data_IF_077256333412
#
_entry.id   IF_077256333412
#
_cell.length_a   1.000
_cell.length_b   1.000
_cell.length_c   1.000
_cell.angle_alpha   90.00
_cell.angle_beta   90.00
_cell.angle_gamma   90.00
#
_symmetry.space_group_name_H-M   'P 1'
#
loop_
_entity.id
_entity.type
_entity.pdbx_description
1 polymer ?
#
# COMPACT_ATOMS: atom_id res chain seq x y z
N UNK A 1 15.11 -4.83 9.50
CA UNK A 1 14.23 -4.09 10.53
C UNK A 1 14.60 -3.04 10.59
N UNK A 2 14.05 -1.95 10.30
CA UNK A 2 14.16 -0.46 10.91
C UNK A 2 13.12 0.29 12.07
N UNK A 3 14.06 0.66 13.06
CA UNK A 3 12.82 1.13 13.89
C UNK A 3 11.88 2.58 13.65
N UNK A 4 10.82 2.73 13.68
CA UNK A 4 10.00 3.65 13.10
C UNK A 4 10.06 4.79 14.13
N UNK A 5 10.22 6.53 13.10
CA UNK A 5 10.50 7.09 13.39
C UNK A 5 9.42 8.17 14.99
N UNK A 6 9.77 9.17 15.27
CA UNK A 6 8.98 9.63 16.74
C UNK A 6 7.31 9.91 15.89
N UNK A 7 7.47 10.79 14.51
CA UNK A 7 6.70 11.21 13.98
C UNK A 7 5.65 10.37 13.13
N UNK A 8 6.50 8.96 12.21
CA UNK A 8 5.47 7.93 11.90
C UNK A 8 4.82 7.59 12.70
N UNK A 9 5.32 7.12 14.52
CA UNK A 9 4.59 5.85 15.28
C UNK A 9 3.55 6.89 15.84
N UNK A 10 3.54 8.09 15.82
CA UNK A 10 2.55 9.00 16.60
C UNK A 10 1.23 9.20 15.35
N UNK A 11 1.77 8.40 14.30
CA UNK A 11 0.33 8.32 13.12
C UNK A 11 -0.30 6.69 13.77
N UNK A 12 0.47 6.08 14.41
CA UNK A 12 -0.39 4.73 14.52
C UNK A 12 -1.25 4.80 15.96
N UNK A 13 -0.34 5.41 17.21
CA UNK A 13 -1.15 5.33 18.18
C UNK A 13 -2.13 6.25 18.28
N UNK A 14 -2.03 7.57 17.05
CA UNK A 14 -3.60 8.45 16.95
C UNK A 14 -4.73 7.43 16.00
N UNK A 15 -4.33 6.28 15.56
CA UNK A 15 -5.31 5.68 15.21
C UNK A 15 -6.47 5.14 15.62
N UNK A 16 -7.88 5.19 15.10
CA UNK A 16 -8.95 4.61 16.08
C UNK A 16 -9.67 4.27 15.12
N UNK A 17 -10.84 3.64 15.52
CA UNK A 17 -11.94 2.72 14.32
C UNK A 17 -12.57 4.07 14.09
N UNK A 18 -12.66 5.35 14.18
CA UNK A 18 -13.25 6.63 13.43
C UNK A 18 -12.58 7.43 13.19
N UNK A 19 -11.26 7.25 13.35
CA UNK A 19 -10.05 8.32 12.78
C UNK A 19 -8.99 7.80 12.18
N UNK A 20 -8.87 6.94 11.10
CA UNK A 20 -7.86 6.15 10.55
C UNK A 20 -6.92 7.10 9.72
N UNK A 21 -5.92 6.93 9.90
CA UNK A 21 -4.65 7.77 9.68
C UNK A 21 -3.74 7.13 8.18
N UNK A 22 -4.99 7.09 7.48
CA UNK A 22 -3.67 6.57 6.11
C UNK A 22 -4.63 7.76 5.29
N UNK A 23 -3.68 7.95 4.35
CA UNK A 23 -4.13 8.91 3.32
C UNK A 23 -4.69 8.37 1.76
N UNK A 24 -6.07 9.26 1.16
CA UNK A 24 -6.41 8.54 0.30
C UNK A 24 -5.79 9.36 -1.05
N UNK A 25 -5.60 9.06 -2.33
CA UNK A 25 -5.10 9.38 -3.40
C UNK A 25 -6.30 8.61 -4.50
N UNK A 26 -6.68 9.99 -5.40
CA UNK A 26 -7.45 9.68 -6.51
C UNK A 26 -6.66 10.05 -8.44
N UNK A 27 -6.62 9.09 -8.67
CA UNK A 27 -6.15 9.79 -9.89
C UNK A 27 -6.65 9.13 -11.05
N UNK A 28 -7.19 10.08 -11.85
CA UNK A 28 -8.36 9.96 -13.41
C UNK A 28 -7.33 9.92 -14.54
N UNK A 29 -7.19 8.57 -15.14
CA UNK A 29 -5.96 8.34 -16.13
C UNK A 29 -6.60 7.92 -17.72
N UNK A 30 -6.44 8.59 -18.75
CA UNK A 30 -6.75 8.17 -19.90
C UNK A 30 -5.53 6.51 -20.23
N UNK A 31 -6.02 5.27 -20.71
CA UNK A 31 -5.49 4.42 -21.06
C UNK A 31 -5.56 4.23 -22.74
N UNK A 32 -6.21 5.33 -23.42
CA UNK A 32 -5.94 5.26 -24.99
C UNK A 32 -4.86 4.99 -25.89
N UNK A 33 -3.63 5.60 -25.05
CA UNK A 33 -2.30 5.78 -25.60
C UNK A 33 -1.24 4.42 -24.91
N UNK A 34 -1.73 3.80 -24.40
CA UNK A 34 -0.87 2.73 -24.05
C UNK A 34 -0.90 1.64 -24.84
N UNK A 35 0.74 1.12 -25.13
CA UNK A 35 0.84 0.78 -26.24
C UNK A 35 0.97 -0.63 -25.76
N UNK A 36 0.32 -0.90 -26.76
CA UNK A 36 -0.32 -2.74 -27.13
C UNK A 36 -1.80 -2.41 -25.96
N UNK A 37 -2.25 -1.58 -25.83
CA UNK A 37 -3.65 -1.48 -24.62
C UNK A 37 -3.27 -1.63 -23.28
N UNK A 38 -4.44 -1.41 -22.43
CA UNK A 38 -4.39 -1.34 -21.12
C UNK A 38 -4.99 -2.49 -20.94
N UNK A 39 -4.54 -3.31 -19.48
CA UNK A 39 -4.88 -4.39 -18.96
C UNK A 39 -4.82 -4.42 -17.63
N UNK A 40 -5.43 -4.67 -16.75
CA UNK A 40 -5.48 -5.03 -15.42
C UNK A 40 -3.64 -5.78 -14.57
N UNK A 41 -3.77 -7.06 -15.85
CA UNK A 41 -2.58 -7.39 -15.10
C UNK A 41 -1.15 -6.79 -15.77
N UNK A 42 -1.42 -5.75 -16.76
CA UNK A 42 -0.48 -5.12 -17.42
C UNK A 42 0.02 -4.02 -16.24
N UNK A 43 -1.45 -3.56 -15.67
CA UNK A 43 -0.75 -2.56 -14.32
C UNK A 43 -0.16 -3.34 -13.53
N UNK A 44 -0.51 -4.41 -12.95
CA UNK A 44 -0.20 -5.55 -11.78
C UNK A 44 1.46 -5.97 -12.02
N UNK A 45 1.84 -6.06 -13.49
CA UNK A 45 3.21 -6.33 -13.92
C UNK A 45 4.28 -5.22 -13.45
N UNK A 46 3.62 -3.94 -14.01
CA UNK A 46 4.51 -2.85 -13.66
C UNK A 46 4.41 -2.67 -12.81
N UNK A 47 3.57 -2.68 -12.13
CA UNK A 47 3.41 -2.15 -10.26
C UNK A 47 4.54 -3.27 -9.73
N UNK A 48 4.40 -4.68 -9.84
CA UNK A 48 5.19 -5.43 -9.28
C UNK A 48 7.07 -5.15 -10.03
N UNK A 49 7.01 -5.41 -11.08
CA UNK A 49 8.12 -4.64 -11.85
C UNK A 49 9.16 -3.58 -10.58
N UNK A 50 8.15 -2.13 -10.32
CA UNK A 50 8.72 -1.31 -9.45
C UNK A 50 9.18 -1.70 -8.39
N UNK A 51 8.26 -2.32 -7.33
CA UNK A 51 8.75 -2.70 -6.23
C UNK A 51 9.54 -3.06 -5.49
N UNK A 52 10.96 -3.31 -6.13
CA UNK A 52 12.16 -3.87 -5.68
C UNK A 52 12.98 -2.08 -5.54
N UNK A 53 12.65 -1.36 -6.09
CA UNK A 53 13.07 0.49 -5.64
C UNK A 53 11.95 1.18 -4.85
N UNK A 54 10.99 0.18 -4.02
CA UNK A 54 10.10 1.27 -3.55
C UNK A 54 10.11 -0.34 -2.03
N UNK A 55 11.15 -0.22 -1.69
CA UNK A 55 10.99 -1.24 -0.25
C UNK A 55 9.82 -0.83 1.04
N UNK A 56 9.37 0.60 1.38
CA UNK A 56 8.48 0.84 2.08
C UNK A 56 6.65 -0.65 1.65
N UNK A 57 6.42 -0.53 0.53
CA UNK A 57 5.51 -1.15 -0.11
C UNK A 57 5.45 -2.65 0.24
N UNK A 58 6.35 -3.61 0.57
CA UNK A 58 6.36 -4.68 1.26
C UNK A 58 7.24 -4.59 2.65
N UNK A 59 6.91 -3.83 3.03
CA UNK A 59 6.94 -3.91 4.80
C UNK A 59 5.64 -3.58 5.57
N UNK A 60 5.64 -4.51 6.63
CA UNK A 60 5.04 -4.87 7.93
C UNK A 60 5.31 -4.03 9.02
N UNK A 61 4.33 -3.39 10.33
CA UNK A 61 4.25 -3.12 11.23
C UNK A 61 4.63 -4.04 12.31
N UNK A 62 6.47 -4.52 13.05
CA UNK A 62 6.05 -5.43 14.05
C UNK A 62 5.82 -4.27 15.36
N UNK A 63 5.22 -4.68 16.78
CA UNK A 63 5.04 -4.13 17.62
C UNK A 63 6.30 -4.97 18.54
N UNK A 64 6.65 -4.33 19.30
CA UNK A 64 7.97 -4.36 20.15
C UNK A 64 7.00 -5.24 21.68
N UNK A 65 7.88 -6.17 21.89
CA UNK A 65 7.06 -6.53 23.38
C UNK A 65 7.34 -5.18 24.43
N UNK A 66 5.70 -5.09 25.39
CA UNK A 66 5.82 -4.60 26.46
C UNK A 66 5.68 -2.85 26.13
N UNK A 67 5.80 -2.44 24.69
CA UNK A 67 5.75 -1.06 24.39
C UNK A 67 7.34 -0.42 24.51
N UNK A 68 8.33 -1.34 24.94
CA UNK A 68 9.80 -0.48 25.46
C UNK A 68 10.22 0.03 24.60
N UNK A 69 9.92 0.16 23.35
CA UNK A 69 10.30 1.18 21.91
C UNK A 69 9.23 1.77 21.06
N UNK A 70 9.47 2.38 19.93
CA UNK A 70 8.52 2.33 19.37
C UNK A 70 8.58 0.66 18.14
N UNK A 71 7.15 0.45 17.19
CA UNK A 71 7.21 -0.41 16.74
C UNK A 71 8.56 -0.30 15.32
N UNK A 72 8.46 -1.32 15.20
CA UNK A 72 9.65 -1.46 13.68
C UNK A 72 8.54 -1.83 12.26
N UNK A 73 9.22 -1.73 11.53
CA UNK A 73 9.19 -1.99 10.09
C UNK A 73 10.11 -2.95 9.51
N UNK A 74 9.32 -4.23 9.23
CA UNK A 74 10.26 -5.69 8.93
C UNK A 74 9.38 -5.58 7.63
N UNK A 75 10.38 -6.44 6.67
CA UNK A 75 10.37 -6.55 5.56
C UNK A 75 8.54 -8.33 5.69
N UNK A 76 7.94 -7.96 4.54
CA UNK A 76 6.64 -9.47 4.76
C UNK A 76 7.28 -9.83 4.20
N UNK A 77 7.50 -11.29 5.09
CA UNK A 77 7.50 -12.33 4.49
C UNK A 77 6.67 -12.93 3.24
N UNK A 78 5.38 -12.52 3.71
CA UNK A 78 4.12 -13.23 3.17
C UNK A 78 3.67 -12.42 2.01
N UNK A 79 4.33 -11.32 2.03
CA UNK A 79 4.07 -9.96 0.69
C UNK A 79 2.79 -10.65 -0.25
N UNK A 80 2.04 -10.28 -0.73
CA UNK A 80 0.99 -10.51 -1.63
C UNK A 80 0.62 -9.49 -2.19
N UNK A 81 0.84 -9.04 -3.68
CA UNK A 81 0.68 -7.87 -4.69
C UNK A 81 -1.15 -8.12 -4.92
N UNK A 82 -1.45 -9.26 -4.90
CA UNK A 82 -2.97 -9.35 -5.24
C UNK A 82 -4.22 -8.93 -3.94
N UNK A 83 -3.24 -8.87 -2.47
CA UNK A 83 -3.89 -8.32 -1.58
C UNK A 83 -4.41 -7.33 -1.84
N UNK A 84 -3.42 -6.19 -2.05
CA UNK A 84 -3.04 -5.09 -2.38
C UNK A 84 -3.02 -4.21 -3.54
N UNK A 85 -3.27 -4.70 -4.90
CA UNK A 85 -3.77 -4.07 -5.79
C UNK A 85 -5.13 -4.69 -6.68
N UNK A 86 -6.37 -3.84 -6.08
CA UNK A 86 -7.55 -4.44 -6.51
C UNK A 86 -8.02 -4.12 -7.49
N UNK A 87 -9.41 -4.36 -8.56
CA UNK A 87 -9.92 -3.89 -9.65
C UNK A 87 -11.15 -3.82 -9.01
N UNK A 88 -12.18 -2.74 -8.91
CA UNK A 88 -13.71 -2.63 -8.85
C UNK A 88 -14.16 -2.15 -10.17
N UNK A 89 -15.29 -2.16 -10.57
CA UNK A 89 -15.77 -1.60 -11.61
C UNK A 89 -17.37 -1.39 -11.07
N UNK A 90 -18.06 -0.19 -11.50
CA UNK A 90 -19.08 0.11 -11.33
C UNK A 90 -20.18 -0.69 -12.64
N UNK A 91 -21.06 -1.48 -11.75
CA UNK A 91 -22.11 -1.60 -13.31
C UNK A 91 -22.57 -0.92 -14.25
N UNK A 92 -23.12 -1.78 -14.99
CA UNK A 92 -23.80 -0.39 -16.05
C UNK A 92 -25.26 0.18 -15.24
N UNK A 93 -26.12 1.19 -15.21
CA UNK A 93 -25.09 2.54 -16.20
C UNK A 93 -24.18 3.36 -15.34
N UNK A 94 -23.40 3.18 -13.87
CA UNK A 94 -22.89 3.82 -13.51
C UNK A 94 -21.12 4.19 -13.74
N UNK A 95 -20.67 3.19 -14.81
CA UNK A 95 -20.05 2.05 -14.84
C UNK A 95 -19.16 1.75 -14.72
#
# INVERSE_FOLDING_TARGET
MERMTGLDAGFLYMETPTLHMHTLKIAVVDPANVPGGYSFDLLKEILGSRLQYLPPFRRRIVEVPFGLTHPAWVEDPDFDLDYHVRRVAIPEPGG
#
